data_IF_108200356117
#
_entry.id   IF_108200356117
#
_cell.length_a   1.000
_cell.length_b   1.000
_cell.length_c   1.000
_cell.angle_alpha   90.00
_cell.angle_beta   90.00
_cell.angle_gamma   90.00
#
_symmetry.space_group_name_H-M   'P 1'
#
loop_
_entity.id
_entity.type
_entity.pdbx_description
1 polymer ?
#
# COMPACT_ATOMS: atom_id res chain seq x y z
N UNK A 1 23.94 23.39 6.10
CA UNK A 1 22.61 24.22 5.73
C UNK A 1 21.47 22.51 6.23
N UNK A 2 20.69 23.02 6.70
CA UNK A 2 19.44 22.13 6.99
C UNK A 2 18.60 22.06 6.03
N UNK A 3 18.46 21.43 5.04
CA UNK A 3 17.57 21.01 3.91
C UNK A 3 16.87 21.21 4.77
N UNK A 4 15.58 22.28 4.40
CA UNK A 4 14.27 22.23 4.68
C UNK A 4 13.02 21.72 4.04
N UNK A 5 12.43 21.45 4.28
CA UNK A 5 11.34 20.09 4.18
C UNK A 5 10.48 20.86 3.40
N UNK A 6 10.06 20.55 2.38
CA UNK A 6 8.85 21.03 1.34
C UNK A 6 7.53 20.26 1.59
N UNK A 7 6.61 20.58 2.82
CA UNK A 7 5.40 20.22 3.10
C UNK A 7 4.61 19.94 2.22
N UNK A 8 4.06 20.67 1.44
CA UNK A 8 3.29 20.73 0.35
C UNK A 8 3.51 19.98 -0.69
N UNK A 9 4.97 19.83 -0.75
CA UNK A 9 5.23 18.56 -1.44
C UNK A 9 5.42 17.24 -1.55
N UNK A 10 5.61 17.46 -0.09
CA UNK A 10 5.84 15.97 1.09
C UNK A 10 4.16 15.54 1.21
N UNK A 11 2.96 16.39 1.35
CA UNK A 11 1.87 16.05 1.33
C UNK A 11 1.14 15.19 0.21
N UNK A 12 1.39 16.08 -0.69
CA UNK A 12 1.23 15.55 -1.99
C UNK A 12 1.82 14.05 -2.75
N UNK A 13 2.95 13.98 -2.01
CA UNK A 13 3.72 12.55 -2.39
C UNK A 13 3.16 11.48 -1.49
N UNK A 14 2.82 11.99 -0.12
CA UNK A 14 2.52 11.35 0.73
C UNK A 14 0.76 10.87 0.37
N UNK A 15 0.22 11.63 -0.08
CA UNK A 15 -1.60 11.33 -0.56
C UNK A 15 -1.31 10.18 -1.24
N UNK A 16 -0.36 10.94 -3.04
CA UNK A 16 -0.15 9.81 -3.67
C UNK A 16 0.03 8.45 -3.81
N UNK A 17 1.38 8.27 -2.52
CA UNK A 17 1.57 6.72 -2.15
C UNK A 17 0.30 5.97 -1.32
N UNK A 18 -0.24 6.59 -0.51
CA UNK A 18 -1.49 6.00 -0.43
C UNK A 18 -2.77 5.74 -0.99
N UNK A 19 -3.07 6.45 -2.06
CA UNK A 19 -3.97 6.17 -3.18
C UNK A 19 -3.37 5.05 -3.89
N UNK A 20 -2.18 4.73 -4.26
CA UNK A 20 -1.44 3.93 -5.04
C UNK A 20 -1.35 2.65 -4.39
N UNK A 21 -1.15 3.02 -2.94
CA UNK A 21 -1.25 1.33 -2.25
C UNK A 21 -1.98 0.77 -2.04
N UNK A 22 -3.25 1.57 -2.03
CA UNK A 22 -4.64 0.98 -1.84
C UNK A 22 -5.43 0.57 -3.64
N UNK A 23 -4.43 0.97 -4.38
CA UNK A 23 -5.29 0.43 -5.61
C UNK A 23 -4.16 -1.02 -5.76
N UNK A 24 -2.61 -1.20 -5.31
CA UNK A 24 -2.01 -2.31 -5.04
C UNK A 24 -2.42 -3.38 -3.97
N UNK A 25 -3.15 -3.15 -3.12
CA UNK A 25 -4.33 -3.89 -2.31
C UNK A 25 -5.12 -4.46 -2.96
N UNK A 26 -5.86 -3.78 -3.24
CA UNK A 26 -6.93 -4.08 -4.02
C UNK A 26 -6.48 -5.35 -5.41
N UNK A 27 -5.47 -4.61 -6.26
CA UNK A 27 -5.27 -5.46 -7.34
C UNK A 27 -4.68 -7.09 -6.70
N UNK A 28 -4.30 -7.10 -5.95
CA UNK A 28 -3.53 -8.05 -4.74
C UNK A 28 -4.52 -9.00 -4.65
N UNK A 29 -5.61 -8.73 -3.84
CA UNK A 29 -6.89 -9.16 -3.08
C UNK A 29 -7.50 -9.76 -4.23
N UNK A 30 -7.71 -9.15 -5.37
CA UNK A 30 -8.45 -9.68 -6.73
C UNK A 30 -7.74 -10.99 -7.49
N UNK A 31 -6.52 -10.55 -7.45
CA UNK A 31 -5.79 -12.16 -7.80
C UNK A 31 -5.57 -13.07 -6.89
N UNK A 32 -5.19 -12.62 -5.45
CA UNK A 32 -5.17 -13.93 -4.80
C UNK A 32 -6.60 -15.00 -4.61
N UNK A 33 -7.83 -13.90 -5.10
CA UNK A 33 -9.28 -14.84 -4.99
C UNK A 33 -9.23 -15.80 -6.28
N UNK A 34 -8.87 -15.11 -7.58
CA UNK A 34 -8.74 -15.87 -8.68
C UNK A 34 -7.89 -16.91 -8.87
N UNK A 35 -6.37 -16.80 -8.36
CA UNK A 35 -5.24 -17.72 -7.60
C UNK A 35 -6.08 -18.80 -6.81
N UNK A 36 -6.94 -18.66 -5.71
CA UNK A 36 -7.76 -19.46 -5.21
C UNK A 36 -8.73 -20.35 -5.72
N UNK A 37 -9.35 -20.07 -6.37
CA UNK A 37 -10.43 -20.45 -7.51
C UNK A 37 -9.90 -21.24 -8.47
N UNK A 38 -8.48 -20.84 -8.73
CA UNK A 38 -7.71 -22.06 -9.63
C UNK A 38 -7.28 -23.01 -8.86
N UNK A 39 -6.91 -23.17 -7.51
CA UNK A 39 -6.77 -24.08 -6.71
C UNK A 39 -5.54 -24.16 -6.03
N UNK A 40 -4.45 -22.81 -6.13
CA UNK A 40 -2.91 -22.62 -5.94
C UNK A 40 -3.31 -22.08 -4.84
N UNK A 41 -3.46 -22.46 -3.16
CA UNK A 41 -3.34 -21.99 -2.13
C UNK A 41 -2.26 -21.43 -1.72
N UNK A 42 -1.11 -22.14 -1.90
CA UNK A 42 -0.09 -21.48 -0.79
C UNK A 42 0.48 -19.94 -1.68
N UNK A 43 0.12 -20.16 -3.44
CA UNK A 43 0.14 -19.03 -4.14
C UNK A 43 -0.92 -17.69 -3.66
N UNK A 44 -1.76 -18.15 -3.18
CA UNK A 44 -3.03 -17.38 -2.70
C UNK A 44 -2.64 -16.40 -1.72
N UNK A 45 -1.88 -17.26 -0.68
CA UNK A 45 -1.39 -17.19 0.69
C UNK A 45 -0.47 -16.02 0.16
N UNK A 46 0.52 -15.91 -0.41
CA UNK A 46 1.94 -15.35 -0.40
C UNK A 46 0.89 -14.18 -1.09
N UNK A 47 0.17 -14.08 -2.27
CA UNK A 47 -0.59 -12.16 -2.58
C UNK A 47 -1.31 -12.18 -1.45
N UNK A 48 -2.54 -12.71 -0.53
CA UNK A 48 -3.17 -12.16 0.54
C UNK A 48 -1.47 -11.30 0.92
N UNK A 49 -0.40 -12.22 1.63
CA UNK A 49 0.41 -11.26 2.49
C UNK A 49 0.85 -9.97 2.08
N UNK A 50 1.20 -10.02 0.41
CA UNK A 50 1.48 -8.84 -0.48
C UNK A 50 0.31 -7.90 0.09
N UNK A 51 -1.04 -8.31 -0.09
CA UNK A 51 -2.30 -7.35 -0.02
C UNK A 51 -2.03 -6.74 1.59
N UNK A 52 -1.89 -7.69 2.11
CA UNK A 52 -1.37 -6.67 3.75
C UNK A 52 -0.31 -6.15 4.27
N UNK A 53 0.79 -6.51 3.71
CA UNK A 53 1.87 -5.28 4.04
C UNK A 53 1.75 -4.07 2.73
N UNK A 54 0.74 -4.09 2.13
CA UNK A 54 0.30 -3.08 1.17
C UNK A 54 -0.22 -2.18 1.97
N UNK A 55 -1.42 -2.82 2.53
CA UNK A 55 -2.52 -1.76 3.38
C UNK A 55 -1.60 -1.32 4.75
N UNK A 56 -0.65 -2.56 5.42
CA UNK A 56 0.31 -1.66 6.42
C UNK A 56 0.93 -0.39 6.27
N UNK A 57 1.70 -0.46 5.05
CA UNK A 57 2.49 0.43 4.29
C UNK A 57 1.63 1.80 4.26
N UNK A 58 0.40 1.63 3.85
CA UNK A 58 -0.92 2.87 3.27
C UNK A 58 -1.31 3.37 5.20
N UNK A 59 -1.24 2.69 6.12
CA UNK A 59 -1.91 3.16 7.26
C UNK A 59 -0.32 3.76 8.07
N UNK A 60 0.66 3.00 7.71
CA UNK A 60 2.56 3.85 8.67
C UNK A 60 2.37 5.25 7.65
N UNK A 61 1.59 5.44 5.99
CA UNK A 61 2.12 6.62 5.70
C UNK A 61 0.84 7.31 6.05
N UNK A 62 -0.39 7.43 6.08
CA UNK A 62 -1.47 7.93 7.12
C UNK A 62 -0.60 8.86 8.12
N UNK A 63 -0.35 7.57 8.95
CA UNK A 63 0.32 8.38 10.04
C UNK A 63 1.46 9.19 10.21
N UNK A 64 2.34 9.22 8.93
CA UNK A 64 3.55 10.28 8.59
C UNK A 64 2.46 11.62 8.37
N UNK A 65 1.83 11.53 7.21
CA UNK A 65 0.90 12.41 6.73
C UNK A 65 0.61 13.56 7.87
N UNK A 66 -0.45 12.65 9.18
CA UNK A 66 -0.91 13.55 10.06
C UNK A 66 0.03 13.95 10.75
N UNK A 67 1.75 14.07 10.67
CA UNK A 67 2.58 14.41 11.29
C UNK A 67 3.69 15.96 10.24
N UNK A 68 2.84 15.92 9.19
CA UNK A 68 3.17 17.15 9.00
C UNK A 68 2.43 18.70 9.33
#
# INVERSE_FOLDING_TARGET
>A
MTTDIDKEKLTHLLEHWIEHNQNHSKSFREWANRVTEAGHEELAEDIKAAEKKMDECSDVLKRARNKL
#
